data_IF_999945975982
#
_entry.id   IF_999945975982
#
_cell.length_a   1.000
_cell.length_b   1.000
_cell.length_c   1.000
_cell.angle_alpha   90.00
_cell.angle_beta   90.00
_cell.angle_gamma   90.00
#
_symmetry.space_group_name_H-M   'P 1'
#
loop_
_entity.id
_entity.type
_entity.pdbx_description
1 polymer ?
#
# COMPACT_ATOMS: atom_id res chain seq x y z
N UNK A 1 9.17 -19.90 -9.62
CA UNK A 1 8.66 -19.55 -8.55
C UNK A 1 10.72 -19.73 -7.68
N UNK A 2 10.46 -18.40 -7.19
CA UNK A 2 12.06 -18.23 -6.54
C UNK A 2 11.70 -19.23 -4.99
N UNK A 3 12.76 -19.10 -4.20
CA UNK A 3 12.76 -19.22 -2.84
C UNK A 3 11.98 -18.01 -2.23
N UNK A 4 12.38 -17.31 -2.46
CA UNK A 4 12.25 -16.13 -1.89
C UNK A 4 10.57 -15.63 -1.40
N UNK A 5 9.70 -16.43 -2.79
CA UNK A 5 8.08 -16.80 -2.87
C UNK A 5 7.76 -17.82 -2.43
N UNK A 6 8.23 -18.70 -1.83
CA UNK A 6 8.20 -19.80 -0.85
C UNK A 6 7.65 -19.24 0.52
N UNK A 7 6.49 -19.37 0.96
CA UNK A 7 5.47 -19.07 1.93
C UNK A 7 4.82 -18.19 2.32
N UNK A 8 5.09 -16.88 0.88
CA UNK A 8 4.82 -15.52 1.14
C UNK A 8 3.38 -15.70 0.60
N UNK A 9 2.09 -15.44 1.33
CA UNK A 9 0.94 -15.04 1.01
C UNK A 9 0.39 -13.58 0.79
N UNK A 10 -0.45 -13.08 -0.04
CA UNK A 10 -1.01 -11.81 -0.22
C UNK A 10 -2.43 -12.07 -0.07
N UNK A 11 -3.03 -11.60 0.74
CA UNK A 11 -4.53 -11.60 0.89
C UNK A 11 -5.30 -10.29 1.16
N UNK A 12 -6.17 -10.15 1.31
CA UNK A 12 -7.34 -8.82 1.47
C UNK A 12 -6.99 -8.97 3.36
N UNK A 13 -7.01 -8.05 4.08
CA UNK A 13 -7.13 -7.64 5.39
C UNK A 13 -8.34 -7.83 5.79
N UNK A 14 -8.70 -8.17 7.04
CA UNK A 14 -9.77 -8.60 7.44
C UNK A 14 -10.12 -7.45 8.44
N UNK A 15 -11.20 -7.11 8.90
CA UNK A 15 -10.71 -6.13 9.98
C UNK A 15 -10.42 -6.72 11.65
N UNK A 16 -10.45 -8.33 11.85
CA UNK A 16 -10.00 -8.54 12.84
C UNK A 16 -8.21 -8.90 12.69
N UNK A 17 -7.52 -7.85 11.63
CA UNK A 17 -6.65 -7.65 11.28
C UNK A 17 -5.80 -5.96 11.52
N UNK A 18 -6.58 -5.52 12.37
CA UNK A 18 -6.75 -3.99 12.88
C UNK A 18 -5.23 -4.16 13.49
N UNK A 19 -5.15 -4.51 14.19
CA UNK A 19 -4.09 -4.78 15.52
C UNK A 19 -2.34 -5.05 14.55
N UNK A 20 -2.59 -6.36 14.11
CA UNK A 20 -1.39 -6.22 12.87
C UNK A 20 -1.39 -5.26 11.52
N UNK A 21 -1.67 -4.63 11.12
CA UNK A 21 -2.08 -3.69 10.27
C UNK A 21 -1.64 -2.02 10.99
N UNK A 22 -1.88 -1.77 12.52
CA UNK A 22 -1.16 -0.58 13.41
C UNK A 22 0.00 -0.54 13.29
N UNK A 23 0.66 -1.96 13.48
CA UNK A 23 1.94 -2.72 14.08
C UNK A 23 2.85 -2.21 12.89
N UNK A 24 2.38 -2.54 11.69
CA UNK A 24 3.14 -3.01 9.95
C UNK A 24 3.19 -1.44 9.72
N UNK A 25 2.12 -0.26 10.23
CA UNK A 25 2.20 0.91 9.53
C UNK A 25 2.77 1.77 10.56
N UNK A 26 2.76 1.65 11.91
CA UNK A 26 3.68 2.53 12.47
C UNK A 26 5.19 2.25 12.58
N UNK A 27 5.41 0.93 12.06
CA UNK A 27 7.08 0.60 11.69
C UNK A 27 7.16 1.05 10.67
N UNK A 28 6.57 1.32 9.42
CA UNK A 28 6.98 2.06 8.46
C UNK A 28 7.10 3.33 8.45
N UNK A 29 6.01 4.19 9.39
CA UNK A 29 6.51 5.42 9.31
C UNK A 29 8.31 5.76 10.07
N UNK A 30 8.43 4.97 10.87
CA UNK A 30 9.38 4.78 11.80
C UNK A 30 11.08 4.68 10.35
N UNK A 31 10.65 3.23 9.25
CA UNK A 31 11.59 3.11 8.49
C UNK A 31 11.75 3.87 7.75
N UNK A 32 10.81 4.27 7.14
CA UNK A 32 10.71 5.27 6.26
C UNK A 32 9.70 6.49 6.33
N UNK A 33 10.23 7.74 7.46
CA UNK A 33 9.45 8.63 7.39
C UNK A 33 8.70 9.98 6.18
N UNK A 34 9.85 9.38 5.33
CA UNK A 34 9.85 10.69 4.01
C UNK A 34 8.72 9.66 3.05
N UNK A 35 8.66 8.84 3.04
CA UNK A 35 7.77 7.91 2.40
C UNK A 35 6.22 8.52 2.38
N UNK A 36 6.04 8.52 3.46
CA UNK A 36 4.68 8.90 3.92
C UNK A 36 4.24 10.13 4.08
N UNK A 37 3.01 10.49 3.78
CA UNK A 37 2.07 12.01 4.31
C UNK A 37 2.01 12.21 5.82
N UNK A 38 1.74 11.13 6.32
CA UNK A 38 1.46 11.09 7.81
C UNK A 38 2.52 10.57 8.24
N UNK A 39 2.57 10.98 9.92
CA UNK A 39 3.87 10.58 10.58
C UNK A 39 3.52 9.65 11.74
N UNK A 40 4.48 9.10 12.54
CA UNK A 40 4.83 8.23 13.49
C UNK A 40 3.64 9.07 14.43
N UNK A 41 4.12 9.86 15.25
CA UNK A 41 3.29 10.72 15.96
C UNK A 41 1.68 11.44 15.94
N UNK A 42 1.64 11.33 14.58
CA UNK A 42 0.16 11.74 14.48
C UNK A 42 -0.50 10.07 14.37
N UNK A 43 0.13 8.80 13.73
CA UNK A 43 -0.59 7.98 13.61
C UNK A 43 -1.20 7.12 15.02
N UNK A 44 0.19 6.93 15.84
CA UNK A 44 0.59 6.19 17.36
C UNK A 44 -0.59 6.52 18.44
N UNK A 45 -1.21 7.82 18.33
CA UNK A 45 -2.13 8.00 19.17
C UNK A 45 -3.17 7.67 19.16
N UNK A 46 -3.43 7.05 17.95
CA UNK A 46 -4.69 6.34 17.47
C UNK A 46 -4.80 4.90 18.31
N UNK A 47 -6.03 4.32 18.74
CA UNK A 47 -6.61 3.31 19.21
C UNK A 47 -6.47 2.46 17.78
N UNK A 48 -6.49 1.19 18.30
CA UNK A 48 -6.75 -0.27 17.71
C UNK A 48 -8.40 -0.11 16.55
N UNK A 49 -9.23 0.42 17.18
CA UNK A 49 -10.49 0.90 16.74
C UNK A 49 -10.55 1.86 15.59
N UNK A 50 -9.79 2.81 15.56
CA UNK A 50 -9.57 3.78 14.53
C UNK A 50 -8.69 2.95 13.13
N UNK A 51 -8.12 2.08 13.30
CA UNK A 51 -7.45 1.09 12.57
C UNK A 51 -8.39 0.02 11.68
N UNK A 52 -8.70 -0.41 12.58
CA UNK A 52 -9.83 -1.40 12.49
C UNK A 52 -10.71 -0.84 11.55
N UNK A 53 -11.29 0.50 11.71
CA UNK A 53 -12.35 0.87 10.81
C UNK A 53 -11.83 1.45 9.51
N UNK A 54 -10.26 1.66 9.04
CA UNK A 54 -10.42 1.82 7.92
C UNK A 54 -10.21 0.35 7.06
N UNK A 55 -9.80 -0.27 8.08
CA UNK A 55 -9.95 -2.07 6.99
C UNK A 55 -11.26 -2.24 6.57
N UNK A 56 -12.42 -1.59 7.57
CA UNK A 56 -13.48 -1.97 7.14
C UNK A 56 -14.22 -0.59 6.39
N UNK A 57 -13.62 0.19 5.53
CA UNK A 57 -13.93 1.20 4.84
C UNK A 57 -14.28 0.41 3.46
N UNK A 58 -15.76 0.77 2.97
CA UNK A 58 -16.21 0.02 1.65
C UNK A 58 -15.81 0.64 0.22
N UNK A 59 -15.21 1.47 0.78
CA UNK A 59 -14.75 2.71 -0.64
C UNK A 59 -12.94 2.09 -0.92
N UNK A 60 -12.45 0.98 0.18
CA UNK A 60 -10.73 0.82 0.29
C UNK A 60 -10.91 -0.81 -0.02
N UNK A 61 -10.01 -1.06 -0.33
CA UNK A 61 -9.25 -2.66 -0.14
C UNK A 61 -7.67 -2.59 -0.02
N UNK A 62 -7.81 -3.41 0.90
CA UNK A 62 -6.33 -3.02 1.74
C UNK A 62 -6.00 -4.57 1.88
N UNK A 63 -4.69 -4.92 0.72
CA UNK A 63 -4.10 -6.28 0.60
C UNK A 63 -2.96 -6.21 1.57
N UNK A 64 -2.25 -7.55 2.28
CA UNK A 64 -1.68 -7.87 3.31
C UNK A 64 -0.35 -8.96 2.48
N UNK A 65 0.88 -8.83 2.38
CA UNK A 65 1.70 -9.67 2.95
C UNK A 65 2.56 -10.52 3.34
N UNK A 66 2.12 -11.52 3.99
CA UNK A 66 2.40 -12.93 5.07
C UNK A 66 3.37 -13.61 4.67
N UNK A 67 3.96 -14.07 5.64
CA UNK A 67 5.38 -14.92 6.04
C UNK A 67 4.57 -16.15 6.27
N UNK A 68 5.27 -16.96 6.12
CA UNK A 68 4.85 -18.85 6.57
C UNK A 68 4.77 -18.22 8.12
N UNK A 69 5.16 -17.59 8.60
CA UNK A 69 4.44 -17.71 10.21
C UNK A 69 3.04 -17.00 10.64
N UNK A 70 2.93 -16.45 9.33
CA UNK A 70 1.50 -15.49 9.58
C UNK A 70 1.81 -14.30 9.85
N UNK A 71 3.08 -13.35 9.78
CA UNK A 71 3.71 -12.43 10.32
C UNK A 71 3.38 -11.44 8.95
N UNK A 72 2.26 -10.21 9.47
CA UNK A 72 2.09 -9.35 8.53
C UNK A 72 3.08 -8.66 8.21
N UNK A 73 3.78 -8.44 6.98
CA UNK A 73 5.31 -7.70 6.30
C UNK A 73 5.37 -7.20 5.69
N UNK A 74 3.86 -6.88 4.46
CA UNK A 74 3.64 -5.89 3.52
C UNK A 74 2.24 -5.75 3.51
N UNK A 75 2.00 -4.26 2.89
CA UNK A 75 0.61 -4.25 2.71
C UNK A 75 0.86 -3.37 1.29
N UNK A 76 -0.15 -2.78 0.74
CA UNK A 76 -1.03 -1.89 -0.40
C UNK A 76 -2.69 -1.42 -0.07
N UNK A 77 -2.67 -0.49 -0.39
CA UNK A 77 -4.33 0.16 -0.47
C UNK A 77 -4.46 0.58 -1.82
N UNK A 78 -5.71 0.30 -2.20
CA UNK A 78 -6.59 0.84 -3.20
C UNK A 78 -7.78 1.50 -2.39
N UNK A 79 -7.94 3.48 -3.14
CA UNK A 79 -9.10 3.98 -2.59
C UNK A 79 -9.90 4.42 -4.30
N UNK A 80 -11.09 3.88 -3.32
CA UNK A 80 -12.44 4.29 -4.40
C UNK A 80 -12.48 5.61 -4.84
N UNK A 81 -12.59 6.76 -5.24
CA UNK A 81 -12.98 7.73 -5.65
C UNK A 81 -14.74 7.71 -5.78
N UNK A 82 -15.35 8.54 -4.81
CA UNK A 82 -16.52 8.44 -4.91
C UNK A 82 -18.00 9.12 -5.75
N UNK A 83 -17.08 10.37 -6.13
CA UNK A 83 -18.10 11.57 -7.39
C UNK A 83 -17.90 10.87 -8.95
N UNK A 84 -19.06 11.20 -9.09
CA UNK A 84 -19.33 10.84 -10.02
C UNK A 84 -18.54 10.62 -11.57
N UNK A 85 -18.23 11.80 -11.46
CA UNK A 85 -16.56 11.71 -12.63
C UNK A 85 -15.49 11.49 -12.57
N UNK A 86 -15.28 10.59 -11.22
CA UNK A 86 -13.78 10.48 -11.16
C UNK A 86 -13.97 8.94 -10.45
N UNK A 87 -14.81 8.26 -10.36
CA UNK A 87 -15.24 6.95 -10.38
C UNK A 87 -14.58 5.57 -10.85
N UNK A 88 -13.86 5.96 -12.38
CA UNK A 88 -12.92 5.65 -13.32
C UNK A 88 -11.68 5.63 -12.84
N UNK A 89 -11.63 6.17 -11.15
CA UNK A 89 -10.08 6.10 -10.98
C UNK A 89 -10.26 5.22 -9.71
N UNK A 90 -9.15 4.99 -9.72
CA UNK A 90 -8.91 4.30 -8.25
C UNK A 90 -7.36 4.93 -7.48
N UNK A 91 -7.02 4.91 -6.36
CA UNK A 91 -5.88 5.60 -6.00
C UNK A 91 -4.97 4.37 -5.06
N UNK A 92 -4.16 3.99 -5.46
CA UNK A 92 -3.31 3.08 -4.85
C UNK A 92 -2.05 3.59 -3.72
N UNK A 93 -2.38 3.58 -2.33
CA UNK A 93 -1.40 4.00 -0.72
C UNK A 93 -0.78 3.40 -0.20
N UNK A 94 -0.68 3.65 0.63
CA UNK A 94 0.38 2.65 1.72
C UNK A 94 1.11 1.70 1.35
N UNK A 95 1.53 1.82 0.43
CA UNK A 95 2.58 0.68 -0.16
C UNK A 95 3.58 0.54 0.81
N UNK A 96 3.90 -0.81 1.17
CA UNK A 96 4.89 -0.75 2.49
C UNK A 96 5.43 -2.40 2.56
N UNK A 97 6.85 -2.26 2.52
CA UNK A 97 7.22 -3.92 2.89
C UNK A 97 8.51 -3.75 3.51
N UNK A 98 8.54 -3.94 4.99
CA UNK A 98 9.63 -4.37 5.85
C UNK A 98 10.57 -4.58 5.19
N UNK A 99 11.77 -3.91 6.00
CA UNK A 99 12.99 -3.99 5.38
C UNK A 99 14.44 -5.35 5.23
N UNK A 100 13.72 -5.83 6.16
CA UNK A 100 14.14 -7.12 6.45
C UNK A 100 13.53 -8.24 5.30
N UNK A 101 12.52 -7.79 4.49
CA UNK A 101 11.59 -8.63 3.38
C UNK A 101 12.10 -7.84 2.22
N UNK A 102 13.38 -6.98 1.88
CA UNK A 102 12.99 -6.18 0.72
C UNK A 102 13.89 -6.81 -0.06
N UNK A 103 13.96 -6.43 -1.57
CA UNK A 103 14.48 -7.34 -2.62
C UNK A 103 14.18 -8.66 -2.92
N UNK A 104 12.82 -9.23 -2.35
CA UNK A 104 12.66 -10.62 -2.44
C UNK A 104 11.51 -10.38 -3.32
N UNK A 105 11.23 -9.22 -4.15
CA UNK A 105 10.18 -9.64 -4.85
C UNK A 105 8.48 -9.01 -4.38
N UNK A 106 8.04 -9.06 -3.30
CA UNK A 106 6.92 -8.70 -2.44
C UNK A 106 6.49 -7.92 -3.05
N UNK A 107 6.93 -6.45 -3.21
CA UNK A 107 6.46 -5.60 -3.03
C UNK A 107 6.07 -5.34 -4.62
N UNK A 108 6.39 -6.18 -5.70
CA UNK A 108 5.92 -6.61 -6.82
C UNK A 108 4.58 -7.09 -6.70
N UNK A 109 4.78 -8.29 -5.98
CA UNK A 109 3.56 -9.27 -5.93
C UNK A 109 2.33 -8.69 -5.43
N UNK A 110 2.44 -7.58 -4.19
CA UNK A 110 1.63 -6.83 -3.66
C UNK A 110 0.93 -5.88 -4.79
N UNK A 111 1.67 -5.40 -5.71
CA UNK A 111 1.26 -4.62 -6.96
C UNK A 111 0.24 -5.00 -8.25
N UNK A 112 1.13 -6.22 -8.34
CA UNK A 112 0.70 -7.51 -9.17
C UNK A 112 -0.84 -7.83 -8.44
N UNK A 113 -1.00 -8.40 -7.46
CA UNK A 113 -2.64 -8.01 -7.11
C UNK A 113 -3.34 -7.41 -6.96
N UNK A 114 -3.09 -6.18 -6.44
CA UNK A 114 -3.76 -4.92 -6.34
C UNK A 114 -4.40 -4.01 -7.64
N UNK A 115 -3.47 -4.41 -8.81
CA UNK A 115 -3.83 -4.54 -9.87
C UNK A 115 -4.80 -5.17 -10.76
N UNK A 116 -4.77 -6.50 -10.14
CA UNK A 116 -5.34 -7.93 -10.67
C UNK A 116 -6.76 -7.18 -9.96
N UNK A 117 -7.03 -6.76 -8.67
CA UNK A 117 -8.29 -6.44 -7.90
C UNK A 117 -8.72 -5.01 -8.37
N UNK A 118 -7.86 -3.99 -8.72
CA UNK A 118 -8.50 -2.80 -9.60
C UNK A 118 -8.96 -3.35 -11.12
N UNK A 119 -8.63 -4.39 -11.99
CA UNK A 119 -9.44 -4.68 -12.90
C UNK A 119 -10.77 -5.52 -12.52
N UNK A 120 -10.85 -5.96 -11.73
CA UNK A 120 -12.24 -6.93 -10.92
C UNK A 120 -12.98 -5.54 -10.70
N UNK A 121 -12.85 -4.41 -10.85
CA UNK A 121 -13.48 -3.18 -9.81
C UNK A 121 -14.52 -2.60 -11.30
N UNK A 122 -15.68 -2.58 -11.18
CA UNK A 122 -16.66 -2.36 -11.83
C UNK A 122 -16.21 -0.58 -11.85
N UNK A 123 -16.54 0.12 -13.61
CA UNK A 123 -16.04 1.38 -14.26
C UNK A 123 -14.34 1.62 -13.80
N UNK A 124 -13.98 1.32 -12.76
CA UNK A 124 -12.35 1.58 -12.97
C UNK A 124 -11.59 1.47 -14.44
N UNK A 125 -11.16 2.56 -14.61
CA UNK A 125 -10.14 2.71 -15.68
C UNK A 125 -8.66 2.83 -15.40
N UNK A 126 -8.41 4.04 -14.28
CA UNK A 126 -7.76 4.35 -14.10
C UNK A 126 -6.74 3.97 -12.91
N UNK A 127 -5.55 3.43 -12.47
CA UNK A 127 -5.13 3.39 -11.45
C UNK A 127 -3.52 4.52 -11.04
N UNK A 128 -3.65 5.31 -9.83
CA UNK A 128 -3.41 6.63 -9.83
C UNK A 128 -2.54 6.29 -8.96
N UNK A 129 -0.96 6.72 -8.49
CA UNK A 129 -0.18 6.96 -7.00
C UNK A 129 0.53 8.06 -7.18
N UNK A 130 1.05 8.13 -5.81
CA UNK A 130 1.50 9.49 -5.61
C UNK A 130 3.59 8.74 -4.87
N UNK A 131 4.10 8.99 -5.55
CA UNK A 131 5.70 8.43 -4.93
C UNK A 131 6.70 9.83 -4.87
N UNK A 132 7.39 9.96 -3.77
CA UNK A 132 8.64 10.68 -3.84
C UNK A 132 9.45 10.34 -4.58
N UNK A 133 10.12 11.92 -5.37
CA UNK A 133 10.91 11.63 -6.84
C UNK A 133 12.06 10.74 -6.32
N UNK A 134 12.91 11.24 -5.11
CA UNK A 134 13.73 10.37 -4.86
C UNK A 134 13.96 8.69 -4.12
N UNK A 135 12.70 8.38 -4.00
CA UNK A 135 12.34 7.27 -4.11
C UNK A 135 12.51 6.02 -5.07
N UNK A 136 13.84 6.02 -5.86
CA UNK A 136 13.94 5.55 -6.99
C UNK A 136 14.17 4.07 -7.35
N UNK A 137 13.83 3.47 -5.69
CA UNK A 137 13.52 1.95 -6.18
C UNK A 137 11.81 1.70 -6.35
N UNK A 138 11.08 2.53 -5.76
CA UNK A 138 9.73 2.59 -5.65
C UNK A 138 9.38 3.28 -7.13
N UNK A 139 10.00 4.27 -7.30
CA UNK A 139 9.53 4.79 -8.91
C UNK A 139 9.99 3.29 -10.11
N UNK A 140 11.04 3.05 -9.91
CA UNK A 140 11.78 1.87 -10.98
C UNK A 140 10.50 0.79 -11.14
N UNK A 141 10.28 0.43 -9.66
CA UNK A 141 9.11 -0.61 -9.55
C UNK A 141 8.08 -0.43 -10.53
N UNK A 142 7.48 0.90 -9.87
CA UNK A 142 6.06 1.32 -10.52
C UNK A 142 6.05 1.36 -11.86
N UNK A 143 7.66 1.77 -12.74
CA UNK A 143 7.33 1.73 -13.66
C UNK A 143 7.33 0.71 -14.83
N UNK A 144 8.22 -0.58 -13.83
CA UNK A 144 8.34 -1.56 -14.89
C UNK A 144 7.00 -2.13 -14.74
N UNK A 145 5.56 -2.12 -14.07
CA UNK A 145 4.08 -1.96 -14.09
C UNK A 145 3.70 -1.65 -14.89
N UNK A 146 4.37 -0.32 -15.73
CA UNK A 146 3.35 0.24 -17.01
C UNK A 146 2.83 1.67 -16.53
N UNK A 147 3.41 1.82 -15.28
CA UNK A 147 2.88 3.47 -14.70
C UNK A 147 3.63 4.40 -14.92
N UNK A 148 3.14 5.75 -15.55
CA UNK A 148 3.64 6.77 -16.35
C UNK A 148 3.66 7.96 -15.79
N UNK A 149 4.77 8.48 -15.51
CA UNK A 149 4.78 10.16 -14.55
C UNK A 149 3.53 11.07 -15.40
N UNK A 150 2.94 11.55 -14.57
CA UNK A 150 1.68 12.74 -15.74
C UNK A 150 2.26 14.05 -14.76
N UNK A 151 2.71 13.80 -13.88
CA UNK A 151 3.32 15.34 -13.07
C UNK A 151 4.09 15.02 -11.83
N UNK A 152 4.52 16.50 -11.51
CA UNK A 152 5.80 16.54 -10.74
C UNK A 152 5.11 17.70 -9.70
N UNK A 153 4.72 17.36 -8.07
CA UNK A 153 4.52 18.39 -7.28
C UNK A 153 5.56 18.83 -7.09
N UNK A 154 6.41 20.34 -6.71
CA UNK A 154 7.51 20.54 -6.11
C UNK A 154 7.00 20.94 -4.81
N UNK A 155 8.26 20.57 -3.46
CA UNK A 155 7.89 20.96 -2.09
C UNK A 155 6.38 20.23 -1.73
N UNK A 156 6.02 19.03 -2.52
CA UNK A 156 4.46 18.71 -2.09
C UNK A 156 4.31 18.05 -0.09
N UNK A 157 5.26 17.80 0.13
CA UNK A 157 5.69 17.61 1.65
C UNK A 157 6.99 17.86 1.78
N UNK A 158 6.73 18.80 3.30
CA UNK A 158 7.77 19.35 3.91
C UNK A 158 8.41 18.29 5.34
N UNK A 159 9.43 17.92 5.13
CA UNK A 159 10.18 17.57 6.02
C UNK A 159 11.06 17.94 6.94
#
# INVERSE_FOLDING_TARGET
>A
MSEADVGISIKRLAQSDGGLYRALMLRAYIEHDTAFTSTFEERAGKPVDWWTRRLQDPTTVTLGAYDIGGTLIGTVRLESFQRRRERHKVQLTAMYVLKDYAGRGIGRRLLEEALAQARKMDAVELVNLTVTADNLNAVRLYSTLGFQTFGREARAVKT
#
